data_IF_730679866561
#
_entry.id   IF_730679866561
#
_cell.length_a   1.000
_cell.length_b   1.000
_cell.length_c   1.000
_cell.angle_alpha   90.00
_cell.angle_beta   90.00
_cell.angle_gamma   90.00
#
_symmetry.space_group_name_H-M   'P 1'
#
loop_
_entity.id
_entity.type
_entity.pdbx_description
1 polymer ?
#
# COMPACT_ATOMS: atom_id res chain seq x y z
N UNK A 1 -9.93 -5.06 -26.50
CA UNK A 1 -8.35 -4.72 -27.00
C UNK A 1 -8.26 -3.37 -25.78
N UNK A 2 -9.14 -2.65 -26.24
CA UNK A 2 -9.20 -1.38 -25.01
C UNK A 2 -9.34 -0.84 -23.16
N UNK A 3 -10.08 -1.70 -23.00
CA UNK A 3 -10.39 -1.84 -22.05
C UNK A 3 -9.59 -2.75 -20.94
N UNK A 4 -8.64 -4.13 -21.75
CA UNK A 4 -7.45 -4.31 -21.15
C UNK A 4 -6.34 -3.59 -21.55
N UNK A 5 -6.13 -2.85 -22.02
CA UNK A 5 -4.98 -2.01 -22.28
C UNK A 5 -5.14 -0.74 -20.89
N UNK A 6 -6.14 -0.40 -20.85
CA UNK A 6 -6.55 0.49 -19.78
C UNK A 6 -6.13 0.05 -18.49
N UNK A 7 -6.64 -1.15 -18.21
CA UNK A 7 -6.47 -2.02 -16.98
C UNK A 7 -4.97 -2.63 -16.68
N UNK A 8 -4.12 -2.60 -17.96
CA UNK A 8 -2.77 -3.37 -17.71
C UNK A 8 -1.91 -1.49 -17.15
N UNK A 9 -2.06 -0.16 -18.34
CA UNK A 9 -1.93 1.01 -17.91
C UNK A 9 -2.08 1.49 -16.27
N UNK A 10 -3.33 1.35 -15.87
CA UNK A 10 -3.24 1.23 -14.09
C UNK A 10 -1.53 0.42 -13.21
N UNK A 11 -1.51 -0.61 -13.92
CA UNK A 11 -0.79 -1.78 -13.29
C UNK A 11 1.11 -0.77 -13.57
N UNK A 12 0.53 -0.34 -14.92
CA UNK A 12 2.27 -0.12 -15.36
C UNK A 12 2.30 1.45 -14.48
N UNK A 13 1.60 2.36 -14.31
CA UNK A 13 1.50 3.52 -13.94
C UNK A 13 2.07 3.06 -11.89
N UNK A 14 1.73 2.00 -11.22
CA UNK A 14 2.23 1.75 -9.97
C UNK A 14 3.65 0.94 -10.00
N UNK A 15 3.72 0.45 -10.89
CA UNK A 15 5.14 -1.04 -10.99
C UNK A 15 6.12 -0.60 -12.19
N UNK A 16 5.53 0.28 -13.14
CA UNK A 16 6.27 0.21 -14.49
C UNK A 16 5.92 -1.27 -15.21
N UNK A 17 6.68 -0.79 -16.94
CA UNK A 17 6.15 -2.01 -17.63
C UNK A 17 7.01 -3.03 -17.43
N UNK A 18 7.01 -4.33 -17.38
CA UNK A 18 7.54 -5.39 -17.06
C UNK A 18 8.00 -5.89 -18.44
N UNK A 19 9.32 -6.33 -17.78
CA UNK A 19 10.13 -6.90 -19.61
C UNK A 19 9.07 -7.69 -20.29
N UNK A 20 8.56 -8.45 -19.56
CA UNK A 20 8.10 -9.67 -20.26
C UNK A 20 6.77 -9.53 -20.01
N UNK A 21 5.55 -10.09 -21.19
CA UNK A 21 4.22 -10.24 -20.27
C UNK A 21 4.25 -11.97 -21.13
N UNK A 22 3.42 -12.86 -20.44
CA UNK A 22 3.50 -14.35 -20.96
C UNK A 22 1.67 -14.75 -20.54
N UNK A 23 1.24 -14.27 -21.83
CA UNK A 23 -0.83 -15.07 -22.05
C UNK A 23 -0.85 -15.98 -23.07
N UNK A 24 -2.04 -16.47 -22.99
CA UNK A 24 -2.51 -17.17 -24.04
C UNK A 24 -2.32 -16.67 -25.30
N UNK A 25 -2.96 -17.44 -26.41
CA UNK A 25 -2.84 -16.72 -27.76
C UNK A 25 -4.19 -16.26 -28.31
N UNK A 26 -5.39 -16.26 -27.31
CA UNK A 26 -6.39 -15.67 -27.83
C UNK A 26 -6.80 -14.42 -27.56
N UNK A 27 -7.89 -14.04 -28.42
CA UNK A 27 -8.24 -12.36 -28.42
C UNK A 27 -8.82 -12.38 -27.08
N UNK A 28 -8.43 -11.06 -26.68
CA UNK A 28 -7.84 -9.94 -26.76
C UNK A 28 -6.33 -9.74 -26.93
N UNK A 29 -5.86 -10.76 -26.51
CA UNK A 29 -4.04 -10.53 -26.07
C UNK A 29 -3.16 -10.43 -27.61
N UNK A 30 -3.44 -10.74 -28.26
CA UNK A 30 -3.17 -11.05 -29.67
C UNK A 30 -3.54 -9.69 -31.01
N UNK A 31 -4.78 -9.01 -30.61
CA UNK A 31 -4.98 -8.30 -31.11
C UNK A 31 -4.16 -6.84 -31.48
N UNK A 32 -4.36 -6.23 -32.68
CA UNK A 32 -3.55 -5.42 -33.07
C UNK A 32 -3.24 -4.28 -32.66
N UNK A 33 -4.03 -3.90 -31.51
CA UNK A 33 -3.83 -2.48 -30.67
C UNK A 33 -3.19 -3.37 -29.48
N UNK A 34 -2.93 -4.39 -29.23
CA UNK A 34 -2.18 -4.86 -28.01
C UNK A 34 -0.84 -5.04 -28.70
N UNK A 35 -0.61 -5.59 -29.90
CA UNK A 35 0.97 -5.57 -30.32
C UNK A 35 1.23 -3.69 -30.14
N UNK A 36 0.64 -2.70 -31.06
CA UNK A 36 0.84 -1.47 -30.69
C UNK A 36 1.32 -0.89 -29.12
N UNK A 37 0.28 -1.77 -28.14
CA UNK A 37 0.63 -1.62 -26.57
C UNK A 37 1.91 -1.96 -26.33
N UNK A 38 1.77 -3.08 -26.52
CA UNK A 38 3.78 -4.15 -26.13
C UNK A 38 4.91 -3.13 -26.52
N UNK A 39 4.50 -2.67 -28.49
CA UNK A 39 5.47 -1.64 -28.85
C UNK A 39 6.00 -0.11 -27.96
N UNK A 40 5.05 0.23 -27.52
CA UNK A 40 4.60 1.70 -26.90
C UNK A 40 5.49 1.68 -25.20
N UNK A 41 5.27 0.20 -24.70
CA UNK A 41 5.70 -0.17 -23.49
C UNK A 41 6.74 -0.79 -23.73
N UNK A 42 7.44 -1.09 -24.49
CA UNK A 42 8.57 -1.83 -24.86
C UNK A 42 8.74 -2.81 -23.92
N UNK A 43 7.21 -3.76 -23.80
CA UNK A 43 7.31 -5.14 -23.35
C UNK A 43 7.32 -6.46 -24.28
N UNK A 44 8.34 -7.57 -24.27
CA UNK A 44 8.40 -8.31 -25.00
C UNK A 44 6.88 -9.35 -24.81
N UNK A 45 6.41 -9.54 -25.56
CA UNK A 45 4.59 -10.52 -25.32
C UNK A 45 5.45 -11.82 -25.95
N UNK A 46 5.18 -12.84 -24.78
CA UNK A 46 5.09 -14.90 -25.57
C UNK A 46 3.91 -14.60 -25.20
N UNK A 47 3.45 -15.47 -26.23
CA UNK A 47 2.23 -16.27 -26.19
C UNK A 47 2.70 -17.72 -25.80
N UNK A 48 1.87 -18.54 -24.90
CA UNK A 48 2.05 -19.47 -25.13
C UNK A 48 1.37 -20.46 -25.70
N UNK A 49 2.42 -21.44 -26.08
CA UNK A 49 2.00 -22.91 -27.03
C UNK A 49 0.59 -23.15 -26.69
N UNK A 50 -0.19 -23.59 -27.56
CA UNK A 50 -1.14 -24.48 -27.61
C UNK A 50 -0.77 -25.81 -26.77
N UNK A 51 -1.34 -26.16 -26.01
CA UNK A 51 -1.31 -27.43 -24.41
C UNK A 51 0.20 -27.70 -23.75
N UNK A 52 0.88 -26.09 -23.52
CA UNK A 52 1.19 -26.18 -22.52
C UNK A 52 0.19 -25.09 -21.16
N UNK A 53 -0.27 -25.87 -20.58
CA UNK A 53 -1.10 -25.00 -19.47
C UNK A 53 0.15 -24.89 -18.16
N UNK A 54 1.55 -25.38 -18.38
CA UNK A 54 1.70 -24.97 -17.53
C UNK A 54 2.55 -23.72 -17.28
N UNK A 55 2.91 -23.17 -18.25
CA UNK A 55 3.26 -21.90 -18.08
C UNK A 55 2.31 -20.46 -17.74
N UNK A 56 0.87 -20.97 -18.00
CA UNK A 56 0.03 -19.42 -17.23
C UNK A 56 -1.05 -20.35 -16.35
N UNK A 57 0.09 -21.12 -15.50
CA UNK A 57 -0.75 -22.01 -14.82
C UNK A 57 -1.07 -21.27 -12.95
N UNK A 58 -0.16 -20.08 -12.44
CA UNK A 58 -0.46 -19.41 -12.04
C UNK A 58 -1.58 -18.64 -11.87
N UNK A 59 -1.25 -17.39 -12.93
CA UNK A 59 -2.75 -17.25 -13.59
C UNK A 59 -4.01 -17.66 -13.40
N UNK A 60 -4.12 -18.91 -13.66
CA UNK A 60 -5.33 -20.08 -14.02
C UNK A 60 -5.60 -20.25 -12.18
N UNK A 61 -4.79 -21.03 -11.58
CA UNK A 61 -4.76 -20.67 -10.10
C UNK A 61 -5.78 -20.13 -9.55
N UNK A 62 -4.55 -18.67 -9.73
CA UNK A 62 -5.39 -17.91 -9.11
C UNK A 62 -6.83 -17.34 -9.50
N UNK A 63 -7.01 -17.49 -10.83
CA UNK A 63 -8.41 -17.16 -11.36
C UNK A 63 -9.50 -18.27 -10.84
N UNK A 64 -9.09 -19.59 -10.41
CA UNK A 64 -9.71 -20.49 -9.59
C UNK A 64 -9.81 -19.78 -8.12
N UNK A 65 -9.12 -19.53 -7.43
CA UNK A 65 -8.65 -19.16 -6.12
C UNK A 65 -10.17 -17.97 -5.60
N UNK A 66 -10.23 -16.91 -6.81
CA UNK A 66 -10.75 -15.68 -7.06
C UNK A 66 -12.23 -15.86 -6.88
N UNK A 67 -12.63 -17.05 -7.87
CA UNK A 67 -13.93 -17.47 -8.28
C UNK A 67 -14.06 -18.15 -6.82
N UNK A 68 -13.82 -18.72 -6.58
CA UNK A 68 -14.24 -19.37 -4.75
C UNK A 68 -13.83 -18.91 -3.79
N UNK A 69 -13.34 -17.47 -3.39
CA UNK A 69 -13.51 -16.57 -2.95
C UNK A 69 -14.87 -15.43 -2.85
N UNK A 70 -14.94 -15.14 -4.42
CA UNK A 70 -16.28 -14.08 -4.74
C UNK A 70 -17.02 -15.20 -4.44
N UNK A 71 -17.43 -16.52 -4.78
CA UNK A 71 -18.91 -17.70 -4.41
C UNK A 71 -19.21 -17.36 -2.52
N UNK A 72 -17.82 -17.70 -1.93
CA UNK A 72 -17.80 -17.64 -0.59
C UNK A 72 -18.73 -16.23 -0.04
N UNK A 73 -17.73 -15.05 -0.56
CA UNK A 73 -18.81 -13.64 0.10
C UNK A 73 -20.22 -13.88 -0.72
N UNK A 74 -20.45 -14.12 -1.78
CA UNK A 74 -21.95 -14.37 -2.12
C UNK A 74 -22.80 -15.19 -1.00
N UNK A 75 -22.40 -16.46 -0.62
CA UNK A 75 -22.64 -17.41 0.50
C UNK A 75 -23.12 -16.56 1.70
N UNK A 76 -21.93 -15.80 2.22
CA UNK A 76 -22.05 -14.79 3.20
C UNK A 76 -22.88 -13.86 3.76
N UNK A 77 -23.62 -13.56 2.14
CA UNK A 77 -24.71 -12.55 2.31
C UNK A 77 -24.21 -11.10 1.75
N UNK A 78 -23.28 -10.94 1.39
CA UNK A 78 -22.22 -9.81 0.50
C UNK A 78 -22.87 -9.18 -0.61
N UNK A 79 -24.13 -8.68 -0.79
CA UNK A 79 -24.82 -8.06 -1.88
C UNK A 79 -23.81 -7.19 -3.04
N UNK A 80 -23.22 -6.21 -2.30
CA UNK A 80 -22.12 -5.36 -3.24
C UNK A 80 -20.79 -6.32 -3.65
N UNK A 81 -20.97 -5.84 -4.92
CA UNK A 81 -19.48 -6.75 -5.62
C UNK A 81 -19.14 -5.96 -5.56
N UNK A 82 -18.38 -4.69 -5.22
CA UNK A 82 -17.68 -3.85 -5.20
C UNK A 82 -16.15 -4.01 -3.76
N UNK A 83 -17.34 -4.50 -2.73
CA UNK A 83 -17.05 -4.86 -1.34
C UNK A 83 -16.50 -6.43 -1.48
N UNK A 84 -17.25 -7.25 -2.42
CA UNK A 84 -17.04 -8.65 -1.96
C UNK A 84 -15.35 -8.78 -2.83
N UNK A 85 -14.99 -8.16 -3.86
CA UNK A 85 -14.00 -7.70 -4.77
C UNK A 85 -13.06 -7.53 -4.08
N UNK A 86 -13.02 -6.53 -3.06
CA UNK A 86 -12.33 -5.38 -2.43
C UNK A 86 -11.92 -6.98 -1.37
N UNK A 87 -12.80 -7.59 -0.47
CA UNK A 87 -12.39 -8.50 0.45
C UNK A 87 -11.38 -9.62 -0.19
N UNK A 88 -12.09 -10.25 -1.21
CA UNK A 88 -11.15 -11.59 -1.81
C UNK A 88 -9.93 -11.17 -2.17
N UNK A 89 -9.78 -9.93 -2.65
CA UNK A 89 -8.30 -9.64 -3.32
C UNK A 89 -7.57 -9.36 -1.93
N UNK A 90 -8.11 -8.50 -1.40
CA UNK A 90 -7.20 -8.52 0.51
C UNK A 90 -6.87 -9.81 0.67
N UNK A 91 -7.40 -10.67 1.01
CA UNK A 91 -7.77 -12.13 1.61
C UNK A 91 -6.34 -12.83 1.01
N UNK A 92 -6.64 -12.50 -0.48
CA UNK A 92 -5.62 -13.07 -1.68
C UNK A 92 -3.69 -12.66 -1.13
N UNK A 93 -4.09 -11.22 -1.37
CA UNK A 93 -2.60 -10.86 -1.07
C UNK A 93 -1.94 -10.68 0.17
N UNK A 94 -2.90 -10.89 1.31
CA UNK A 94 -2.33 -10.66 2.47
C UNK A 94 -1.99 -12.31 3.24
N UNK A 95 -2.69 -13.09 2.82
CA UNK A 95 -2.71 -14.81 3.39
C UNK A 95 -1.45 -15.36 2.94
N UNK A 96 -0.46 -15.81 3.14
CA UNK A 96 0.60 -16.56 3.27
C UNK A 96 0.52 -18.06 1.93
N UNK A 97 1.42 -17.96 1.53
CA UNK A 97 0.94 -18.91 0.16
C UNK A 97 2.05 -20.26 0.97
N UNK A 98 1.88 -21.42 0.91
CA UNK A 98 2.40 -22.15 1.69
C UNK A 98 3.63 -22.60 0.64
N UNK A 99 3.58 -22.88 -0.42
CA UNK A 99 4.94 -22.83 -0.99
C UNK A 99 6.25 -22.17 -0.52
N UNK A 100 5.33 -20.69 -0.28
CA UNK A 100 6.69 -19.60 -0.61
C UNK A 100 6.85 -19.26 1.27
N UNK A 101 5.91 -19.40 1.82
CA UNK A 101 5.79 -19.14 3.22
C UNK A 101 5.64 -17.33 2.95
N UNK A 102 5.16 -16.63 2.65
CA UNK A 102 5.06 -15.15 2.63
C UNK A 102 4.04 -14.93 1.37
N UNK A 103 3.28 -13.69 1.83
CA UNK A 103 2.21 -13.40 1.36
C UNK A 103 2.19 -12.81 -0.11
N UNK A 104 1.34 -12.70 -1.18
CA UNK A 104 1.91 -12.24 -2.54
C UNK A 104 2.10 -10.32 -2.29
N UNK A 105 1.49 -9.52 -1.41
CA UNK A 105 1.51 -8.11 -1.16
C UNK A 105 3.27 -8.40 -0.64
N UNK A 106 4.03 -8.96 0.05
CA UNK A 106 5.03 -9.08 0.60
C UNK A 106 6.27 -9.24 -0.38
N UNK A 107 6.01 -10.15 -0.97
CA UNK A 107 6.89 -10.15 -2.44
C UNK A 107 7.13 -9.58 -3.56
N UNK A 108 5.43 -8.91 -3.69
CA UNK A 108 5.70 -7.86 -4.63
C UNK A 108 6.34 -6.70 -4.19
N UNK A 109 5.60 -6.16 -3.20
CA UNK A 109 6.44 -4.48 -2.30
C UNK A 109 7.90 -4.67 -1.56
N UNK A 110 8.52 -6.36 -1.22
CA UNK A 110 9.47 -6.44 -0.66
C UNK A 110 9.45 -5.76 0.68
N UNK A 111 8.55 -5.56 1.66
CA UNK A 111 8.13 -5.13 2.45
C UNK A 111 7.12 -6.08 3.39
N UNK A 112 7.17 -5.85 4.93
CA UNK A 112 5.92 -6.57 5.82
C UNK A 112 4.88 -5.74 5.65
N UNK A 113 4.17 -6.23 4.95
CA UNK A 113 2.74 -5.76 5.61
C UNK A 113 2.40 -5.85 6.95
N UNK A 114 1.38 -5.00 7.14
CA UNK A 114 0.73 -5.02 8.60
C UNK A 114 -0.47 -5.32 8.39
N UNK A 115 -0.78 -7.00 8.53
CA UNK A 115 -2.23 -7.63 8.72
C UNK A 115 -3.14 -7.50 9.62
N UNK A 116 -4.66 -7.78 9.62
CA UNK A 116 -5.39 -7.76 11.18
C UNK A 116 -4.79 -8.67 11.99
N UNK A 117 -4.29 -10.17 11.78
CA UNK A 117 -3.45 -10.26 12.50
C UNK A 117 -2.46 -9.88 13.52
N UNK A 118 -1.63 -8.93 12.83
CA UNK A 118 -0.62 -8.43 13.50
C UNK A 118 -1.30 -7.35 14.22
N UNK A 119 -2.24 -6.64 14.16
CA UNK A 119 -2.92 -5.42 14.58
C UNK A 119 -3.80 -6.76 16.31
N UNK A 120 -3.90 -7.66 16.30
CA UNK A 120 -4.15 -8.18 17.32
C UNK A 120 -3.24 -8.76 18.31
N UNK A 121 -1.81 -8.54 17.62
CA UNK A 121 -0.80 -8.82 18.97
C UNK A 121 -0.49 -7.75 19.56
N UNK A 122 -0.46 -7.59 20.89
CA UNK A 122 -0.36 -6.85 22.24
C UNK A 122 0.73 -5.72 21.53
N UNK A 123 0.75 -4.32 21.93
CA UNK A 123 1.42 -3.56 20.68
C UNK A 123 2.55 -3.43 22.26
N UNK A 124 3.43 -3.47 21.24
CA UNK A 124 4.90 -3.46 22.22
C UNK A 124 5.24 -2.34 22.67
N UNK A 125 5.21 -1.50 23.22
CA UNK A 125 5.51 -0.38 23.48
C UNK A 125 6.72 0.09 22.54
N UNK A 126 6.55 0.75 21.55
CA UNK A 126 7.86 1.08 20.30
C UNK A 126 9.02 1.68 21.70
N UNK A 127 9.77 1.50 22.21
CA UNK A 127 10.51 2.24 22.50
C UNK A 127 10.96 3.29 21.67
N UNK A 128 10.82 4.86 21.91
CA UNK A 128 10.85 5.56 20.75
C UNK A 128 12.67 5.11 20.95
N UNK A 129 13.11 5.09 19.38
CA UNK A 129 14.39 4.85 18.99
C UNK A 129 15.90 6.28 19.44
N UNK A 130 14.96 7.19 19.51
CA UNK A 130 15.78 8.29 20.30
C UNK A 130 15.02 9.21 21.17
N UNK A 131 16.05 8.87 22.21
CA UNK A 131 15.75 9.90 23.46
C UNK A 131 14.94 11.51 22.86
N UNK A 132 13.80 11.92 23.26
CA UNK A 132 13.44 13.36 23.43
C UNK A 132 14.37 14.12 23.66
N UNK A 133 15.04 15.08 23.02
CA UNK A 133 16.00 16.26 23.06
C UNK A 133 15.71 17.16 24.29
N UNK A 134 14.05 17.23 24.58
CA UNK A 134 13.64 18.50 25.54
C UNK A 134 13.25 17.50 26.62
N UNK A 135 12.96 17.36 27.91
CA UNK A 135 12.11 17.22 28.91
C UNK A 135 11.00 17.72 28.85
N UNK A 136 10.39 17.38 29.70
CA UNK A 136 8.84 18.01 30.05
C UNK A 136 8.95 18.68 31.86
N UNK A 137 8.73 20.29 31.18
CA UNK A 137 9.19 21.50 31.79
C UNK A 137 10.22 22.20 32.06
N UNK A 138 10.85 22.04 30.44
CA UNK A 138 12.16 22.36 30.00
C UNK A 138 11.11 23.49 29.37
N UNK A 139 12.79 25.54 29.48
CA UNK A 139 12.11 26.26 29.07
C UNK A 139 12.58 25.94 27.39
N UNK A 140 11.64 26.41 26.91
CA UNK A 140 12.42 26.23 24.81
C UNK A 140 11.73 27.59 24.16
N UNK A 141 12.94 28.37 23.23
CA UNK A 141 11.76 28.81 22.59
C UNK A 141 10.71 28.43 21.39
N UNK A 142 9.95 29.39 21.17
CA UNK A 142 9.36 28.63 20.04
C UNK A 142 9.39 29.83 18.94
N UNK A 143 9.21 29.98 17.42
CA UNK A 143 8.74 30.86 16.87
C UNK A 143 6.97 31.13 16.68
N UNK A 144 6.34 32.04 16.88
CA UNK A 144 4.80 32.16 16.55
C UNK A 144 4.80 32.71 15.57
N UNK A 145 4.19 32.20 14.27
CA UNK A 145 3.61 32.60 13.20
C UNK A 145 2.17 33.51 13.49
N UNK A 146 2.07 34.86 13.68
CA UNK A 146 1.20 36.11 13.09
C UNK A 146 0.97 36.04 11.44
N UNK A 147 -0.38 36.47 11.66
CA UNK A 147 -1.06 36.99 9.73
C UNK A 147 -0.56 38.39 10.61
N UNK A 148 0.04 38.74 8.97
CA UNK A 148 0.58 39.95 8.49
C UNK A 148 1.78 40.45 9.55
N UNK A 149 2.12 39.45 9.95
CA UNK A 149 3.18 40.03 11.03
C UNK A 149 4.36 39.26 10.86
N UNK A 150 5.72 39.51 11.16
CA UNK A 150 6.94 39.17 11.21
C UNK A 150 6.93 37.96 12.60
N UNK A 151 7.51 36.82 11.99
CA UNK A 151 7.23 35.47 12.85
C UNK A 151 8.18 35.97 14.52
N UNK A 152 7.77 35.84 15.73
CA UNK A 152 8.79 36.26 16.55
C UNK A 152 8.51 35.16 17.63
N UNK A 153 9.98 34.80 17.66
CA UNK A 153 10.19 34.13 19.40
C UNK A 153 9.66 34.40 20.54
N UNK A 154 9.36 33.03 21.31
CA UNK A 154 8.39 33.26 22.01
C UNK A 154 8.95 32.52 23.10
N UNK A 155 8.94 32.48 24.89
CA UNK A 155 9.39 31.47 25.79
C UNK A 155 8.02 30.63 25.73
N UNK A 156 8.13 29.30 25.84
CA UNK A 156 7.40 28.48 25.98
C UNK A 156 8.33 27.10 26.75
N UNK A 157 7.10 26.44 27.58
CA UNK A 157 7.37 25.42 28.87
C UNK A 157 6.79 24.10 28.02
N UNK A 158 7.87 23.10 27.92
CA UNK A 158 7.22 21.72 27.32
C UNK A 158 6.44 21.33 28.42
N UNK A 159 4.79 20.70 28.06
CA UNK A 159 3.81 20.03 28.71
C UNK A 159 4.04 19.04 28.63
N UNK A 160 4.26 18.21 27.28
CA UNK A 160 3.93 16.74 27.12
C UNK A 160 4.94 16.18 25.71
N UNK A 161 5.96 15.29 25.97
CA UNK A 161 6.52 14.84 24.80
C UNK A 161 5.59 13.84 23.94
N UNK A 162 5.50 14.09 23.11
CA UNK A 162 4.09 13.27 22.00
C UNK A 162 5.26 12.41 21.20
N UNK A 163 6.25 12.73 20.38
CA UNK A 163 7.30 11.50 20.55
C UNK A 163 9.04 12.31 20.29
N UNK A 164 9.70 11.62 19.65
CA UNK A 164 11.36 11.86 19.90
C UNK A 164 11.45 13.58 19.39
N UNK A 165 10.27 14.03 18.45
CA UNK A 165 10.56 14.92 17.59
C UNK A 165 9.31 16.01 17.57
N UNK A 166 7.72 15.92 18.57
CA UNK A 166 6.73 16.61 18.76
C UNK A 166 6.75 16.60 19.92
N UNK A 167 6.58 17.91 20.77
CA UNK A 167 6.31 18.67 22.03
C UNK A 167 5.24 19.58 21.87
N UNK A 168 4.30 19.23 22.69
CA UNK A 168 3.21 20.07 23.08
C UNK A 168 4.40 21.16 24.62
N UNK A 169 3.92 22.54 23.73
CA UNK A 169 4.39 23.24 24.80
C UNK A 169 3.11 24.63 24.97
N UNK A 170 3.42 24.97 26.56
CA UNK A 170 2.50 25.80 26.60
C UNK A 170 2.93 27.38 26.60
N UNK A 171 2.76 28.55 26.20
CA UNK A 171 3.55 29.68 26.35
C UNK A 171 2.79 30.40 27.35
N UNK A 172 3.33 31.91 27.60
CA UNK A 172 3.25 31.83 28.76
C UNK A 172 1.89 33.19 29.09
N UNK A 173 0.82 33.29 27.95
CA UNK A 173 -0.48 33.16 27.75
C UNK A 173 -1.17 32.34 27.96
N UNK A 174 -0.91 31.04 28.44
CA UNK A 174 -1.71 29.50 28.79
C UNK A 174 -1.96 28.90 27.57
N UNK A 175 -1.73 29.46 26.36
CA UNK A 175 -2.31 28.33 24.84
C UNK A 175 -1.23 27.78 24.52
N UNK A 176 -1.50 26.44 23.97
CA UNK A 176 -1.29 25.26 23.91
C UNK A 176 -0.90 24.68 22.71
N UNK A 177 0.36 24.46 21.96
CA UNK A 177 0.34 24.68 20.80
C UNK A 177 1.66 23.21 20.32
N UNK A 178 1.01 22.26 19.37
CA UNK A 178 2.55 21.16 19.47
C UNK A 178 3.44 22.17 18.16
N UNK A 179 4.94 21.86 18.78
CA UNK A 179 5.80 22.05 17.78
C UNK A 179 7.09 20.90 17.37
N UNK A 180 7.10 20.81 16.07
CA UNK A 180 8.40 19.98 15.80
C UNK A 180 9.66 20.61 16.41
N UNK A 181 10.69 19.64 16.36
CA UNK A 181 12.29 20.36 17.12
C UNK A 181 12.35 21.09 15.87
#
# INVERSE_FOLDING_TARGET
AKSLCHALEQVIDWFGPPETLVSDNGPPFNSYEMNQFYDKYGINHITTVPYHPASNGLAERFVRSFKEGMLKEQQMGQTNKFLALRNVLRSYRWTPHTTTGSCPANMLLQHKIRTELDIMKPHESIKPSQQPKYAVGQLVWTLKHQLNKRPQWQQAIITKNISSMIFEIQLADGQRYKRHQ
#
